data_IF_612483956634
#
_entry.id   IF_612483956634
#
_cell.length_a   1.000
_cell.length_b   1.000
_cell.length_c   1.000
_cell.angle_alpha   90.00
_cell.angle_beta   90.00
_cell.angle_gamma   90.00
#
_symmetry.space_group_name_H-M   'P 1'
#
loop_
_entity.id
_entity.type
_entity.pdbx_description
1 polymer ?
#
# COMPACT_ATOMS: atom_id res chain seq x y z
N UNK A 1 -12.50 -5.01 0.01
CA UNK A 1 -13.65 -5.44 -0.14
C UNK A 1 -14.02 -6.18 0.91
N UNK A 2 -13.93 -7.60 1.52
CA UNK A 2 -14.39 -7.90 2.28
C UNK A 2 -14.06 -7.88 3.72
N UNK A 3 -13.12 -8.05 4.15
CA UNK A 3 -12.73 -7.29 5.16
C UNK A 3 -13.21 -5.49 5.66
N UNK A 4 -13.27 -4.88 4.63
CA UNK A 4 -13.92 -3.71 5.15
C UNK A 4 -15.57 -4.02 5.32
N UNK A 5 -16.26 -5.00 4.41
CA UNK A 5 -17.79 -4.99 4.10
C UNK A 5 -18.16 -5.33 5.92
N UNK A 6 -17.01 -6.38 6.21
CA UNK A 6 -17.30 -6.96 7.98
C UNK A 6 -17.32 -6.19 8.96
N UNK A 7 -15.72 -5.01 8.60
CA UNK A 7 -16.08 -4.11 9.30
C UNK A 7 -16.97 -3.16 9.44
N UNK A 8 -17.61 -2.94 8.52
CA UNK A 8 -18.72 -2.28 8.30
C UNK A 8 -20.47 -3.04 8.38
N UNK A 9 -19.98 -3.92 9.28
CA UNK A 9 -21.42 -4.84 10.16
C UNK A 9 -22.01 -5.37 8.87
N UNK A 10 -21.29 -6.17 7.75
CA UNK A 10 -22.02 -6.81 6.95
C UNK A 10 -21.69 -8.09 6.77
N UNK A 11 -21.90 -9.24 6.80
CA UNK A 11 -22.06 -10.58 7.31
C UNK A 11 -21.48 -10.92 6.21
N UNK A 12 -20.27 -11.94 5.92
CA UNK A 12 -19.36 -11.72 5.04
C UNK A 12 -18.96 -13.64 5.57
N UNK A 13 -19.09 -14.42 4.83
CA UNK A 13 -18.76 -15.82 4.60
C UNK A 13 -17.38 -15.77 4.81
N UNK A 14 -17.22 -16.78 5.86
CA UNK A 14 -16.13 -17.66 5.72
C UNK A 14 -15.05 -18.08 4.72
N UNK A 15 -15.89 -18.87 4.54
CA UNK A 15 -15.80 -19.49 2.63
C UNK A 15 -14.94 -18.60 1.99
N UNK A 16 -15.70 -17.57 1.67
CA UNK A 16 -15.47 -16.27 1.29
C UNK A 16 -13.68 -15.88 0.99
N UNK A 17 -13.79 -15.28 2.53
CA UNK A 17 -12.72 -15.03 3.12
C UNK A 17 -11.58 -16.45 2.61
N UNK A 18 -11.38 -17.11 3.08
CA UNK A 18 -10.60 -18.23 2.68
C UNK A 18 -10.21 -18.27 1.37
N UNK A 19 -11.28 -18.47 0.66
CA UNK A 19 -11.08 -18.39 -0.61
C UNK A 19 -9.79 -16.85 -1.33
N UNK A 20 -10.43 -15.73 -1.04
CA UNK A 20 -9.69 -14.60 -1.00
C UNK A 20 -8.71 -14.59 -0.55
N UNK A 21 -8.16 -15.33 0.37
CA UNK A 21 -6.85 -15.24 0.49
C UNK A 21 -5.86 -16.18 0.06
N UNK A 22 -6.07 -17.33 -0.75
CA UNK A 22 -5.85 -18.26 -1.34
C UNK A 22 -5.56 -17.89 -2.87
N UNK A 23 -6.27 -16.99 -2.85
CA UNK A 23 -6.06 -15.65 -4.09
C UNK A 23 -4.68 -15.30 -4.21
N UNK A 24 -4.93 -14.61 -3.21
CA UNK A 24 -3.56 -13.92 -2.77
C UNK A 24 -2.27 -14.73 -2.40
N UNK A 25 -2.54 -15.66 -2.02
CA UNK A 25 -1.63 -16.95 -1.44
C UNK A 25 -0.67 -17.49 -2.88
N UNK A 26 -1.60 -17.51 -4.12
CA UNK A 26 -1.27 -17.93 -5.33
C UNK A 26 -1.09 -16.54 -6.29
N UNK A 27 -1.21 -14.63 -6.10
CA UNK A 27 -0.72 -14.22 -6.43
C UNK A 27 0.69 -13.63 -5.97
N UNK A 28 1.51 -14.44 -4.73
CA UNK A 28 2.60 -14.50 -4.67
C UNK A 28 3.23 -14.61 -5.62
N UNK A 29 4.81 -13.99 -5.96
CA UNK A 29 5.66 -14.10 -7.00
C UNK A 29 6.61 -15.47 -6.04
N UNK A 30 7.90 -15.83 -6.85
CA UNK A 30 9.03 -16.82 -6.71
C UNK A 30 10.13 -16.57 -6.99
N UNK A 31 10.69 -16.91 -6.74
CA UNK A 31 12.64 -16.67 -7.16
C UNK A 31 12.66 -15.59 -7.27
N UNK A 32 13.37 -14.71 -8.40
CA UNK A 32 13.67 -13.57 -8.24
C UNK A 32 12.88 -12.28 -7.86
N UNK A 33 11.78 -12.59 -7.91
CA UNK A 33 10.46 -11.77 -7.16
C UNK A 33 9.98 -12.06 -6.31
N UNK A 34 10.50 -12.43 -5.05
CA UNK A 34 9.82 -13.02 -3.76
C UNK A 34 9.65 -11.99 -3.53
N UNK A 35 8.29 -12.06 -1.97
CA UNK A 35 8.35 -10.40 -1.56
C UNK A 35 6.95 -9.73 -2.78
N UNK A 36 7.23 -9.90 -3.61
CA UNK A 36 6.79 -8.95 -5.17
C UNK A 36 4.40 -10.01 -5.17
N UNK A 37 3.84 -9.51 -5.40
CA UNK A 37 2.44 -9.70 -6.07
C UNK A 37 2.56 -9.53 -7.41
N UNK A 38 1.54 -10.81 -8.37
CA UNK A 38 0.94 -10.57 -9.55
C UNK A 38 -0.38 -9.31 -9.31
N UNK A 39 -0.38 -9.22 -10.11
CA UNK A 39 -2.46 -8.88 -10.67
C UNK A 39 -3.23 -10.11 -9.79
N UNK A 40 -3.04 -11.15 -10.54
CA UNK A 40 -3.63 -12.67 -10.70
C UNK A 40 -2.79 -13.75 -10.75
N UNK A 41 -3.42 -14.51 -10.01
CA UNK A 41 -2.49 -16.19 -10.07
C UNK A 41 -2.23 -16.21 -11.90
N UNK A 42 -0.68 -17.09 -11.24
CA UNK A 42 -0.45 -17.59 -12.26
C UNK A 42 0.66 -16.56 -13.60
N UNK A 43 0.07 -15.10 -13.11
CA UNK A 43 1.12 -14.30 -13.48
C UNK A 43 2.84 -13.86 -13.66
N UNK A 44 3.19 -13.37 -14.32
CA UNK A 44 4.99 -13.37 -14.35
C UNK A 44 5.02 -11.64 -13.85
N UNK A 45 4.14 -10.65 -14.67
CA UNK A 45 4.31 -9.49 -14.20
C UNK A 45 4.35 -8.55 -13.01
N UNK A 46 5.08 -7.45 -12.18
CA UNK A 46 4.16 -7.34 -11.16
C UNK A 46 4.49 -5.59 -10.95
N UNK A 47 3.55 -4.81 -10.33
CA UNK A 47 4.10 -3.16 -10.24
C UNK A 47 4.15 -2.85 -8.96
N UNK A 48 4.86 -1.68 -8.77
CA UNK A 48 5.19 -1.16 -7.29
C UNK A 48 3.73 -1.27 -6.79
N UNK A 49 2.80 -0.56 -7.66
CA UNK A 49 0.75 -0.93 -7.12
C UNK A 49 0.12 -2.30 -6.45
N UNK A 50 0.58 -3.17 -7.47
CA UNK A 50 0.01 -4.34 -7.10
C UNK A 50 0.82 -5.00 -6.01
N UNK A 51 2.19 -4.88 -6.10
CA UNK A 51 3.10 -5.56 -4.53
C UNK A 51 2.51 -4.39 -3.15
N UNK A 52 2.16 -3.46 -3.62
CA UNK A 52 1.65 -3.08 -2.58
C UNK A 52 0.36 -3.23 -2.44
N UNK A 53 -0.80 -3.63 -2.74
CA UNK A 53 -2.07 -3.45 -2.79
C UNK A 53 -2.13 -5.37 -2.50
N UNK A 54 -1.50 -5.94 -2.85
CA UNK A 54 -1.66 -7.42 -2.52
C UNK A 54 -1.15 -7.71 -1.16
N UNK A 55 0.04 -6.98 -0.59
CA UNK A 55 0.27 -6.91 0.67
C UNK A 55 -0.38 -6.05 1.66
N UNK A 56 -1.30 -5.05 1.26
CA UNK A 56 -2.20 -4.82 2.31
C UNK A 56 -3.05 -5.41 2.18
N UNK A 57 -3.89 -5.80 1.29
CA UNK A 57 -5.14 -6.84 1.12
C UNK A 57 -4.32 -8.34 2.18
N UNK A 58 -3.04 -8.40 2.27
CA UNK A 58 -2.73 -9.96 3.65
C UNK A 58 -2.74 -9.14 4.51
N UNK A 59 -2.28 -7.83 5.27
CA UNK A 59 -2.61 -7.52 6.39
C UNK A 59 -4.02 -7.03 6.87
N UNK A 60 -4.63 -7.01 5.95
CA UNK A 60 -6.41 -6.67 6.42
C UNK A 60 -6.47 -8.18 6.76
N UNK A 61 -6.33 -9.04 6.01
CA UNK A 61 -6.91 -9.99 5.76
C UNK A 61 -5.98 -10.92 6.98
N UNK A 62 -5.02 -10.82 8.01
CA UNK A 62 -3.84 -11.78 8.97
C UNK A 62 -4.54 -12.25 9.83
N UNK A 63 -5.67 -11.68 10.24
CA UNK A 63 -6.37 -11.70 11.77
C UNK A 63 -7.25 -13.33 11.31
N UNK A 64 -7.69 -12.98 9.81
CA UNK A 64 -8.58 -14.14 9.49
C UNK A 64 -7.85 -15.51 9.08
N UNK A 65 -7.04 -15.35 8.77
CA UNK A 65 -5.95 -15.91 8.39
C UNK A 65 -5.47 -17.59 8.86
N UNK A 66 -5.31 -16.86 10.29
CA UNK A 66 -4.18 -17.55 10.74
C UNK A 66 -2.62 -17.71 10.18
N UNK A 67 -2.45 -16.73 9.86
CA UNK A 67 -1.23 -16.54 9.18
C UNK A 67 -0.42 -16.49 9.78
N UNK A 68 -0.40 -16.30 11.14
CA UNK A 68 0.32 -15.47 12.37
C UNK A 68 0.51 -17.08 13.24
N UNK A 69 -0.25 -18.39 13.01
CA UNK A 69 -0.11 -19.28 14.01
C UNK A 69 -0.01 -20.61 12.73
N UNK A 70 0.57 -21.55 13.34
CA UNK A 70 0.03 -22.77 12.44
C UNK A 70 1.64 -22.82 11.33
N UNK A 71 1.74 -24.06 10.33
CA UNK A 71 2.71 -24.64 9.52
C UNK A 71 3.50 -23.49 8.70
N UNK A 72 2.44 -22.68 7.99
CA UNK A 72 2.92 -21.63 7.66
C UNK A 72 3.67 -20.33 7.75
N UNK A 73 3.41 -20.35 8.84
CA UNK A 73 3.86 -18.75 9.61
C UNK A 73 4.98 -18.30 9.47
N UNK A 74 5.87 -19.39 9.33
CA UNK A 74 7.38 -18.93 8.94
C UNK A 74 7.33 -18.36 7.74
N UNK A 75 6.85 -19.29 6.47
CA UNK A 75 6.68 -18.88 5.33
C UNK A 75 6.46 -17.63 4.85
N UNK A 76 5.34 -17.21 5.36
CA UNK A 76 4.50 -15.91 5.43
C UNK A 76 5.40 -14.57 5.96
N UNK A 77 6.04 -14.75 7.05
CA UNK A 77 6.83 -13.88 7.72
C UNK A 77 8.01 -13.64 6.82
N UNK A 78 8.62 -14.75 6.54
CA UNK A 78 10.16 -14.53 4.83
C UNK A 78 9.55 -13.94 4.02
N UNK A 79 8.21 -14.29 3.47
CA UNK A 79 7.40 -13.29 2.73
C UNK A 79 7.63 -12.04 2.97
N UNK A 80 6.99 -11.46 4.06
CA UNK A 80 6.92 -10.10 4.77
C UNK A 80 8.12 -9.58 4.64
N UNK A 81 8.92 -10.04 5.49
CA UNK A 81 10.19 -9.16 5.56
C UNK A 81 11.21 -9.16 3.70
N UNK A 82 10.63 -9.84 2.80
CA UNK A 82 11.05 -9.42 1.21
C UNK A 82 10.50 -8.65 0.82
N UNK A 83 9.09 -8.29 0.92
CA UNK A 83 8.21 -7.44 1.08
C UNK A 83 8.38 -5.97 1.13
N UNK A 84 9.34 -6.19 3.10
CA UNK A 84 9.68 -4.98 3.15
C UNK A 84 10.92 -4.23 2.49
N UNK A 85 11.87 -5.30 2.44
CA UNK A 85 12.81 -5.33 1.67
C UNK A 85 12.60 -4.38 0.32
N UNK A 86 11.40 -5.08 -0.08
CA UNK A 86 11.19 -4.54 -1.43
C UNK A 86 10.78 -2.87 -1.58
N UNK A 87 10.01 -2.78 -0.37
CA UNK A 87 9.45 -1.41 -0.29
C UNK A 87 10.37 -0.44 0.40
N UNK A 88 11.39 -0.61 1.32
CA UNK A 88 12.62 0.44 1.88
C UNK A 88 13.65 0.56 0.73
N UNK A 89 13.71 -0.16 -0.58
CA UNK A 89 14.15 0.07 -1.69
C UNK A 89 13.15 0.68 -2.79
N UNK A 90 12.52 1.23 -2.73
CA UNK A 90 11.34 1.93 -3.55
C UNK A 90 10.77 3.02 -2.88
N UNK A 91 11.16 3.62 -1.63
CA UNK A 91 10.61 4.92 -1.39
C UNK A 91 10.32 6.04 -2.23
N UNK A 92 9.46 6.99 -2.05
CA UNK A 92 9.36 8.23 -2.56
C UNK A 92 10.56 9.00 -2.85
N UNK A 93 10.91 9.57 -3.79
CA UNK A 93 12.15 10.21 -4.28
C UNK A 93 11.99 11.53 -4.72
N UNK A 94 12.26 12.70 -4.02
CA UNK A 94 11.53 13.72 -3.78
C UNK A 94 12.14 14.32 -5.25
N UNK A 95 13.52 14.22 -5.79
CA UNK A 95 14.35 14.82 -7.16
C UNK A 95 13.45 14.18 -8.28
N UNK A 96 12.69 13.45 -8.17
CA UNK A 96 12.34 12.83 -9.61
C UNK A 96 10.85 12.18 -9.47
N UNK A 97 10.13 13.60 -9.63
CA UNK A 97 8.35 13.42 -9.83
C UNK A 97 7.93 13.00 -11.33
N UNK A 98 8.86 12.77 -11.92
CA UNK A 98 8.06 12.62 -13.50
C UNK A 98 8.17 10.70 -12.71
N UNK A 99 9.18 10.18 -12.57
CA UNK A 99 8.76 8.50 -12.00
C UNK A 99 7.35 8.76 -10.79
N UNK A 100 7.18 9.39 -10.70
CA UNK A 100 5.70 9.64 -9.58
C UNK A 100 4.88 8.45 -9.99
N UNK A 101 4.24 7.73 -8.96
CA UNK A 101 3.05 6.79 -8.75
C UNK A 101 2.45 7.52 -7.49
N UNK A 102 1.63 8.21 -7.51
CA UNK A 102 0.82 8.31 -6.10
C UNK A 102 -0.60 7.53 -5.75
N UNK A 103 -0.94 6.25 -6.70
CA UNK A 103 -1.44 5.02 -6.64
C UNK A 103 -0.42 4.06 -5.53
N UNK A 104 0.93 3.69 -6.19
CA UNK A 104 1.12 3.29 -5.31
C UNK A 104 2.02 3.56 -4.30
N UNK A 105 2.19 5.11 -3.87
CA UNK A 105 2.26 5.54 -2.71
C UNK A 105 1.17 5.18 -1.73
N UNK A 106 -0.03 6.07 -2.01
CA UNK A 106 -1.15 5.59 -1.75
C UNK A 106 -1.58 4.24 -1.01
N UNK A 107 -1.06 2.82 -1.88
CA UNK A 107 -1.78 2.02 -1.13
C UNK A 107 -0.29 1.47 -0.24
N UNK A 108 1.12 1.66 -0.55
CA UNK A 108 2.40 1.21 0.16
C UNK A 108 2.29 1.65 1.64
N UNK A 109 1.65 3.28 1.48
CA UNK A 109 1.30 3.87 3.26
C UNK A 109 0.00 3.25 3.50
N UNK A 110 -0.76 2.76 3.11
CA UNK A 110 -1.93 2.35 3.84
C UNK A 110 -1.42 0.33 4.14
N UNK A 111 -0.57 -0.15 3.22
CA UNK A 111 0.28 -1.33 3.45
C UNK A 111 1.10 -1.82 4.99
N UNK A 112 1.68 -0.15 4.43
CA UNK A 112 3.23 -0.04 6.21
C UNK A 112 2.58 0.19 7.56
N UNK A 113 1.33 1.34 7.10
CA UNK A 113 0.24 1.43 8.24
C UNK A 113 0.06 0.85 8.76
N UNK A 114 -0.56 -0.39 8.34
CA UNK A 114 -1.01 -1.77 8.98
C UNK A 114 -0.07 -2.69 9.16
N UNK A 115 1.06 -2.78 8.66
CA UNK A 115 2.40 -3.21 9.07
C UNK A 115 3.42 -2.54 10.54
N UNK A 116 3.29 -1.36 10.83
CA UNK A 116 3.84 -0.52 12.16
C UNK A 116 5.25 -0.80 11.75
N UNK A 117 5.86 -0.39 13.25
CA UNK A 117 7.15 -0.56 12.87
C UNK A 117 8.41 0.26 12.61
N UNK A 118 9.44 0.12 12.79
CA UNK A 118 10.50 0.72 11.89
C UNK A 118 10.01 1.36 9.94
N UNK A 119 9.86 0.38 9.51
CA UNK A 119 9.81 0.47 7.98
C UNK A 119 8.50 1.49 7.93
N UNK A 120 7.39 1.26 8.42
CA UNK A 120 6.63 2.49 8.20
C UNK A 120 6.87 4.10 8.91
N UNK A 121 7.80 3.98 10.24
CA UNK A 121 8.29 5.45 10.41
C UNK A 121 9.19 6.18 9.19
N UNK A 122 10.15 5.05 8.78
CA UNK A 122 11.14 5.90 7.49
C UNK A 122 9.72 6.43 6.52
N UNK A 123 9.13 5.36 6.19
CA UNK A 123 8.15 5.10 5.39
C UNK A 123 7.30 6.58 4.96
N UNK A 124 7.16 6.68 5.91
CA UNK A 124 6.07 7.93 6.39
C UNK A 124 6.58 9.22 6.88
N UNK A 125 7.40 9.27 7.14
CA UNK A 125 9.02 10.69 7.16
C UNK A 125 9.15 10.41 5.67
N UNK A 126 9.85 10.04 5.09
CA UNK A 126 10.23 10.59 3.62
C UNK A 126 8.90 10.78 2.76
N UNK A 127 7.69 9.83 2.83
CA UNK A 127 6.66 10.40 1.98
C UNK A 127 6.25 11.81 2.66
N UNK A 128 5.87 12.29 3.91
CA UNK A 128 5.71 13.52 4.29
C UNK A 128 6.53 14.32 3.48
N UNK A 129 7.86 14.41 3.62
CA UNK A 129 8.82 15.38 3.22
C UNK A 129 8.92 15.31 1.80
N UNK A 130 8.82 14.67 0.94
CA UNK A 130 8.35 14.47 -0.79
C UNK A 130 6.71 15.72 -1.29
N UNK A 131 5.99 15.44 0.06
CA UNK A 131 4.83 15.36 -0.28
C UNK A 131 4.76 17.32 0.11
N UNK A 132 5.32 17.45 0.78
CA UNK A 132 5.66 18.89 1.83
C UNK A 132 6.43 19.94 0.86
N UNK A 133 7.31 19.16 0.10
CA UNK A 133 8.32 19.44 -0.77
C UNK A 133 7.51 20.08 -1.97
N UNK A 134 6.59 19.77 -2.49
CA UNK A 134 6.07 19.62 -3.26
C UNK A 134 4.58 19.78 -3.55
N UNK A 135 4.25 20.42 -2.28
CA UNK A 135 2.80 21.20 -2.35
C UNK A 135 2.97 22.67 -2.62
N UNK A 136 1.89 22.61 -3.59
CA UNK A 136 1.73 24.10 -4.54
C UNK A 136 1.60 24.86 -3.53
N UNK A 137 2.52 26.44 -3.78
CA UNK A 137 2.41 27.52 -2.87
C UNK A 137 1.37 28.71 -3.30
N UNK A 138 0.97 29.50 -2.78
CA UNK A 138 0.11 30.33 -2.21
C UNK A 138 0.19 31.47 -3.82
N UNK A 139 1.35 31.42 -4.61
CA UNK A 139 1.83 32.14 -5.87
C UNK A 139 0.85 31.29 -6.77
N UNK A 140 0.94 30.36 -6.46
CA UNK A 140 -0.11 29.26 -7.76
C UNK A 140 -1.97 29.93 -7.61
N UNK A 141 -2.55 30.34 -6.83
CA UNK A 141 -4.09 30.40 -6.37
C UNK A 141 -4.64 29.67 -6.57
N UNK A 142 -5.59 29.36 -6.80
CA UNK A 142 -6.67 28.17 -6.88
C UNK A 142 -6.31 26.98 -6.58
N UNK A 143 -4.64 26.88 -7.20
CA UNK A 143 -3.92 25.85 -7.08
C UNK A 143 -2.98 25.06 -6.00
N UNK A 144 -3.18 26.68 -4.72
CA UNK A 144 -2.33 26.56 -3.70
C UNK A 144 -2.95 25.46 -2.22
N UNK A 145 -2.10 24.51 -2.36
CA UNK A 145 -2.31 23.45 -1.29
C UNK A 145 -2.70 21.96 -1.91
N UNK A 146 -2.39 22.42 -3.49
CA UNK A 146 -2.56 20.93 -3.81
C UNK A 146 -1.27 20.38 -4.69
N UNK A 147 -1.60 19.00 -5.18
CA UNK A 147 -0.27 18.66 -6.21
C UNK A 147 -0.54 18.44 -7.50
N UNK A 148 0.74 18.96 -8.00
CA UNK A 148 0.33 18.80 -9.65
C UNK A 148 0.33 17.28 -10.08
N UNK A 149 -0.35 17.14 -11.34
CA UNK A 149 -0.92 15.80 -11.59
C UNK A 149 1.03 15.64 -12.43
N UNK A 150 2.26 15.28 -11.71
CA UNK A 150 3.24 14.68 -12.41
C UNK A 150 3.03 13.08 -12.19
N UNK A 151 3.67 12.79 -13.08
CA UNK A 151 3.95 10.98 -13.37
C UNK A 151 2.79 10.59 -14.08
N UNK A 152 2.93 9.42 -15.13
CA UNK A 152 1.95 8.59 -15.90
C UNK A 152 0.50 8.51 -15.59
N UNK A 153 -0.05 7.92 -14.66
CA UNK A 153 -1.28 7.94 -14.15
C UNK A 153 -1.81 9.48 -13.76
N UNK A 154 -1.22 10.04 -13.12
CA UNK A 154 -1.91 11.74 -12.41
C UNK A 154 -1.97 12.10 -13.97
N UNK A 155 -0.71 12.59 -14.64
CA UNK A 155 -1.39 13.07 -16.19
C UNK A 155 -2.17 12.98 -16.97
N UNK A 156 -3.13 11.72 -16.46
CA UNK A 156 -4.07 11.56 -17.37
C UNK A 156 -5.18 11.68 -16.41
N UNK A 157 -5.32 11.53 -14.76
CA UNK A 157 -5.97 11.73 -14.00
C UNK A 157 -6.25 12.87 -13.60
N UNK A 158 -5.46 14.16 -13.98
CA UNK A 158 -5.64 15.35 -13.08
C UNK A 158 -5.35 15.38 -11.73
N UNK A 159 -5.22 17.52 -11.44
CA UNK A 159 -4.85 17.37 -10.17
C UNK A 159 -5.97 17.09 -9.41
N UNK A 160 -6.84 17.05 -9.40
CA UNK A 160 -8.01 16.17 -8.54
C UNK A 160 -7.38 14.99 -8.21
N UNK A 161 -7.06 13.92 -8.93
CA UNK A 161 -6.30 12.53 -8.60
C UNK A 161 -4.99 13.11 -7.66
N UNK A 162 -4.29 13.90 -7.97
CA UNK A 162 -2.40 14.01 -7.19
C UNK A 162 -3.02 14.35 -5.85
N UNK A 163 -3.86 15.25 -5.91
CA UNK A 163 -3.93 15.90 -4.48
C UNK A 163 -4.97 15.10 -3.48
N UNK A 164 -6.25 14.46 -3.82
CA UNK A 164 -6.85 13.61 -2.80
C UNK A 164 -5.87 12.29 -2.25
N UNK A 165 -4.84 11.74 -3.54
CA UNK A 165 -4.25 11.08 -3.04
C UNK A 165 -3.07 11.26 -1.88
N UNK A 166 -2.50 12.73 -2.27
CA UNK A 166 -1.63 13.05 -1.53
C UNK A 166 -2.30 13.42 0.13
N UNK A 167 -3.45 14.32 -0.30
CA UNK A 167 -3.68 13.86 1.14
C UNK A 167 -4.80 13.03 2.05
N UNK A 168 -5.20 12.01 1.45
CA UNK A 168 -5.58 10.51 1.78
C UNK A 168 -3.97 9.79 2.59
N UNK A 169 -2.59 10.12 1.65
CA UNK A 169 -1.61 9.40 2.57
C UNK A 169 -1.23 10.18 3.63
N UNK A 170 -1.08 11.79 3.88
CA UNK A 170 -0.81 12.44 5.34
C UNK A 170 -1.84 12.25 6.10
N UNK A 171 -2.59 11.55 5.97
CA UNK A 171 -4.20 11.74 6.88
C UNK A 171 -4.27 9.87 7.65
N UNK A 172 -3.22 8.86 7.10
CA UNK A 172 -3.39 7.80 7.27
C UNK A 172 -3.70 7.47 8.70
N UNK A 173 -2.83 8.32 9.53
CA UNK A 173 -2.83 8.05 10.98
C UNK A 173 -3.94 8.71 11.54
N UNK A 174 -4.56 9.56 11.60
CA UNK A 174 -5.89 9.82 12.08
C UNK A 174 -6.74 9.37 11.42
N UNK A 175 -7.40 8.68 10.53
CA UNK A 175 -8.14 8.09 10.10
C UNK A 175 -7.87 6.84 10.44
N UNK A 176 -7.71 6.01 10.71
CA UNK A 176 -7.11 4.22 10.91
C UNK A 176 -6.90 3.97 12.19
N UNK A 177 -7.08 3.14 12.87
CA UNK A 177 -6.45 2.59 14.00
C UNK A 177 -5.31 1.33 13.38
N UNK A 178 -4.54 1.22 14.08
CA UNK A 178 -3.03 0.33 13.68
C UNK A 178 -4.42 -0.92 13.80
N UNK A 179 -4.23 -2.20 13.08
CA UNK A 179 -5.11 -3.51 13.12
C UNK A 179 -4.14 -4.15 14.54
N UNK A 180 -3.16 -3.66 14.68
CA UNK A 180 -2.53 -4.47 16.00
C UNK A 180 -2.41 -3.16 17.43
N UNK A 181 -3.31 -3.82 18.39
CA UNK A 181 -2.42 -3.42 19.50
C UNK A 181 -0.95 -3.40 20.62
N UNK A 182 0.23 -2.81 20.66
CA UNK A 182 1.02 -2.97 20.88
C UNK A 182 0.89 -4.15 22.18
#
# INVERSE_FOLDING_TARGET
ALKSGKLGGLKVDKACLSRAAMYLENARMKGKKFGEYAYQPGGSRTTHAMTAQGFFCQKMLSDTLDLKKGRKAGEIRKFDDASMKYFMANLPVAKDMNGVNFYYWYYATHALFQQGGQPWRIWNERLTDVLLEHQVGREHGTAYGSWDPRGKRAAQAGRLYSTVLSILCLEVYYRYAPLSDD
#
